data_IF_905362055559
#
_entry.id   IF_905362055559
#
_cell.length_a   1.000
_cell.length_b   1.000
_cell.length_c   1.000
_cell.angle_alpha   90.00
_cell.angle_beta   90.00
_cell.angle_gamma   90.00
#
_symmetry.space_group_name_H-M   'P 1'
#
loop_
_entity.id
_entity.type
_entity.pdbx_description
1 polymer ?
#
# COMPACT_ATOMS: atom_id res chain seq x y z
N UNK A 1 -16.21 1.77 -3.70
CA UNK A 1 -15.22 2.29 -1.59
C UNK A 1 -13.93 1.19 -2.46
N UNK A 2 -12.96 1.89 -1.49
CA UNK A 2 -11.49 1.76 -1.80
C UNK A 2 -10.90 0.90 -0.33
N UNK A 3 -9.99 -0.13 -0.43
CA UNK A 3 -9.49 -0.18 1.03
C UNK A 3 -8.21 -0.33 0.94
N UNK A 4 -7.34 -0.05 1.50
CA UNK A 4 -6.08 0.17 1.95
C UNK A 4 -5.97 -1.72 3.13
N UNK A 5 -4.85 -1.98 2.64
CA UNK A 5 -4.12 -3.09 4.20
C UNK A 5 -2.45 -2.89 3.62
N UNK A 6 -2.09 -2.76 4.76
CA UNK A 6 -0.76 -3.01 5.14
C UNK A 6 -0.66 -4.72 5.86
N UNK A 7 0.08 -4.95 5.24
CA UNK A 7 0.02 -6.61 5.79
C UNK A 7 1.60 -7.04 6.09
N UNK A 8 2.09 -7.49 7.01
CA UNK A 8 3.71 -7.92 7.53
C UNK A 8 3.11 -9.11 8.78
N UNK A 9 4.37 -9.78 8.98
CA UNK A 9 4.44 -10.96 9.78
C UNK A 9 3.01 -11.95 9.93
N UNK A 10 2.62 -11.94 8.36
CA UNK A 10 1.51 -12.36 8.14
C UNK A 10 0.17 -12.04 8.70
N UNK A 11 0.48 -10.64 9.29
CA UNK A 11 -0.61 -10.11 9.94
C UNK A 11 -1.11 -8.71 9.48
N UNK A 12 -2.63 -8.07 9.33
CA UNK A 12 -2.76 -7.12 9.20
C UNK A 12 -2.53 -5.79 10.18
N UNK A 13 -1.72 -4.56 9.92
CA UNK A 13 -0.88 -4.31 10.82
C UNK A 13 -2.03 -2.84 10.37
N UNK A 14 -2.65 -2.44 9.58
CA UNK A 14 -3.33 -1.39 9.12
C UNK A 14 -4.52 -1.40 7.91
N UNK A 15 -5.77 -0.89 8.12
CA UNK A 15 -6.69 -1.21 7.60
C UNK A 15 -7.20 0.08 7.38
N UNK A 16 -7.47 0.76 6.19
CA UNK A 16 -8.00 2.14 5.48
C UNK A 16 -9.73 2.06 4.81
N UNK A 17 -10.20 2.17 4.68
CA UNK A 17 -11.24 2.28 4.10
C UNK A 17 -11.62 3.44 3.36
N UNK A 18 -11.60 4.16 2.23
CA UNK A 18 -12.46 5.82 1.93
C UNK A 18 -13.09 5.38 0.45
N UNK A 19 -13.89 6.28 0.27
CA UNK A 19 -14.47 6.61 -0.85
C UNK A 19 -13.38 7.18 -1.80
N UNK A 20 -12.79 7.78 -1.64
CA UNK A 20 -11.80 8.53 -2.29
C UNK A 20 -10.44 7.98 -2.62
N UNK A 21 -9.77 7.43 -3.52
CA UNK A 21 -8.54 6.83 -3.61
C UNK A 21 -7.50 8.01 -3.20
N UNK A 22 -7.65 9.31 -3.63
CA UNK A 22 -5.94 10.44 -2.80
C UNK A 22 -5.93 10.24 -1.89
N UNK A 23 -7.55 10.16 -1.00
CA UNK A 23 -7.24 9.70 0.56
C UNK A 23 -6.79 8.62 0.92
N UNK A 24 -7.30 7.48 0.06
CA UNK A 24 -6.44 6.26 0.64
C UNK A 24 -4.93 6.32 0.45
N UNK A 25 -4.58 6.76 -1.07
CA UNK A 25 -3.10 7.10 -0.99
C UNK A 25 -2.28 8.02 -0.07
N UNK A 26 -2.98 9.29 0.72
CA UNK A 26 -2.48 9.56 1.74
C UNK A 26 -2.29 9.20 2.96
N UNK A 27 -3.37 8.68 3.20
CA UNK A 27 -3.17 7.58 4.53
C UNK A 27 -2.37 6.40 4.85
N UNK A 28 -2.82 5.67 3.12
CA UNK A 28 -1.40 4.46 3.15
C UNK A 28 -0.38 4.60 3.06
N UNK A 29 0.39 5.96 2.25
CA UNK A 29 1.82 6.11 2.61
C UNK A 29 2.27 6.66 3.95
N UNK A 30 1.40 7.91 4.65
CA UNK A 30 1.71 7.55 6.12
C UNK A 30 2.06 6.31 6.96
N UNK A 31 1.22 5.39 6.85
CA UNK A 31 1.01 4.24 7.47
C UNK A 31 2.25 3.12 7.02
N UNK A 32 2.86 3.35 5.66
CA UNK A 32 3.62 2.74 5.41
C UNK A 32 5.23 3.48 5.87
N UNK A 33 5.48 4.15 5.80
CA UNK A 33 6.23 4.82 6.22
C UNK A 33 6.83 5.00 7.75
N UNK A 34 5.72 5.41 8.58
CA UNK A 34 5.49 4.93 9.78
C UNK A 34 5.71 3.50 9.87
N UNK A 35 5.36 2.71 9.51
CA UNK A 35 5.39 1.06 10.05
C UNK A 35 6.97 0.48 9.66
N UNK A 36 7.51 1.13 8.35
CA UNK A 36 8.73 1.22 7.81
C UNK A 36 9.73 1.84 8.47
N UNK A 37 9.60 2.76 9.30
CA UNK A 37 10.38 3.92 9.95
C UNK A 37 10.41 2.88 11.77
N UNK A 38 9.58 2.04 11.93
CA UNK A 38 9.99 1.37 13.33
C UNK A 38 10.23 -0.34 12.82
N UNK A 39 9.73 -0.97 11.97
CA UNK A 39 10.35 -2.36 11.87
C UNK A 39 11.11 -2.45 10.73
N UNK A 40 11.37 -1.69 10.28
CA UNK A 40 11.88 -1.52 8.72
C UNK A 40 13.72 -1.91 9.31
N UNK A 41 14.11 -2.65 8.08
CA UNK A 41 15.85 -2.49 8.05
C UNK A 41 16.21 -2.43 6.62
N UNK A 42 17.57 -2.08 6.55
CA UNK A 42 18.27 -1.67 4.84
C UNK A 42 19.67 -1.82 4.92
N UNK A 43 20.18 -2.28 4.02
CA UNK A 43 21.34 -2.62 3.84
C UNK A 43 21.85 -1.26 2.68
N UNK A 44 22.97 -1.31 2.38
CA UNK A 44 24.11 0.01 1.38
C UNK A 44 23.22 -0.39 0.07
N UNK A 45 22.62 -1.26 -0.52
CA UNK A 45 22.24 -1.36 -1.72
C UNK A 45 20.79 -0.97 -2.04
N UNK A 46 19.82 -1.15 -0.70
CA UNK A 46 18.50 -1.16 -0.75
C UNK A 46 18.22 1.09 -1.24
N UNK A 47 16.88 0.64 -1.97
CA UNK A 47 16.70 2.06 -2.33
C UNK A 47 15.54 2.59 -1.36
N UNK A 48 15.09 1.83 -0.34
CA UNK A 48 14.16 1.92 1.07
C UNK A 48 14.40 1.25 2.06
N UNK A 49 13.59 1.47 3.37
CA UNK A 49 13.73 0.24 4.38
C UNK A 49 12.46 -0.57 3.49
N UNK A 50 12.92 -2.00 3.95
CA UNK A 50 12.55 -3.41 3.56
C UNK A 50 12.19 -4.35 4.89
N UNK A 51 11.03 -5.18 5.23
CA UNK A 51 10.60 -5.99 5.95
C UNK A 51 10.62 -7.48 5.33
N UNK A 52 10.60 -8.75 6.18
CA UNK A 52 11.08 -9.99 5.44
C UNK A 52 9.88 -10.48 4.41
N UNK A 53 8.61 -9.61 5.11
CA UNK A 53 7.32 -10.27 3.98
C UNK A 53 6.53 -9.02 3.68
N UNK A 54 6.54 -8.17 4.21
CA UNK A 54 5.77 -6.72 4.40
C UNK A 54 5.32 -6.12 3.21
N UNK A 55 3.86 -5.91 2.96
CA UNK A 55 3.45 -5.40 1.77
C UNK A 55 2.10 -4.72 2.24
N UNK A 56 1.83 -3.64 0.82
CA UNK A 56 0.48 -2.89 1.14
C UNK A 56 -0.52 -3.45 -0.25
N UNK A 57 -1.62 -2.96 0.04
CA UNK A 57 -2.27 -3.42 -1.33
C UNK A 57 -3.55 -1.85 -1.05
N UNK A 58 -3.85 -1.97 -2.18
CA UNK A 58 -5.09 -1.08 -1.87
C UNK A 58 -6.41 -2.07 -3.48
N UNK A 59 -7.62 -2.33 -2.82
CA UNK A 59 -8.73 -3.53 -3.47
C UNK A 59 -9.80 -2.14 -3.54
N UNK A 60 -10.61 -2.03 -4.42
CA UNK A 60 -12.13 -1.76 -4.83
C UNK A 60 -12.51 -2.65 -4.82
N UNK A 61 -13.97 -2.31 -3.68
CA UNK A 61 -15.20 -3.14 -3.66
C UNK A 61 -16.09 -2.23 -3.69
N UNK A 62 -17.02 -2.88 -4.80
CA UNK A 62 -18.38 -2.76 -4.82
C UNK A 62 -19.49 -3.26 -4.27
N UNK A 63 -19.82 -2.55 -3.22
CA UNK A 63 -21.13 -2.91 -2.46
C UNK A 63 -22.46 -3.67 -3.22
N UNK A 64 -23.01 -4.49 -2.44
CA UNK A 64 -23.84 -5.73 -3.12
C UNK A 64 -23.31 -6.32 -4.43
N UNK A 65 -22.22 -6.48 -4.57
CA UNK A 65 -21.92 -7.84 -5.47
C UNK A 65 -20.57 -8.27 -4.84
N UNK A 66 -21.07 -9.94 -4.16
CA UNK A 66 -19.97 -10.85 -3.68
C UNK A 66 -19.11 -10.80 -4.70
N UNK A 67 -17.93 -11.04 -3.80
CA UNK A 67 -16.44 -11.15 -4.17
C UNK A 67 -15.64 -10.17 -5.26
N UNK A 68 -16.60 -8.98 -5.57
CA UNK A 68 -15.91 -7.81 -6.12
C UNK A 68 -14.65 -7.20 -6.24
N UNK A 69 -14.37 -7.86 -5.31
CA UNK A 69 -12.64 -7.31 -5.05
C UNK A 69 -11.50 -7.28 -6.51
N UNK A 70 -11.68 -5.78 -6.39
CA UNK A 70 -10.93 -5.52 -8.01
C UNK A 70 -9.08 -4.66 -7.29
N UNK A 71 -8.27 -5.66 -7.79
CA UNK A 71 -7.54 -5.15 -7.26
C UNK A 71 -6.69 -4.16 -8.00
N UNK A 72 -6.40 -2.83 -7.09
CA UNK A 72 -5.80 -1.45 -7.81
C UNK A 72 -4.61 -0.95 -7.86
N UNK A 73 -3.71 -1.82 -6.72
CA UNK A 73 -2.59 -1.10 -6.45
C UNK A 73 -1.32 -2.20 -5.51
N UNK A 74 -0.52 -2.40 -5.48
CA UNK A 74 0.31 -3.32 -4.81
C UNK A 74 1.84 -2.63 -4.54
N UNK A 75 2.25 -2.48 -2.83
CA UNK A 75 3.95 -2.86 -3.23
C UNK A 75 4.48 -3.35 -1.65
N UNK A 76 5.27 -3.74 -2.73
CA UNK A 76 6.19 -4.97 -1.41
C UNK A 76 7.40 -4.23 -0.90
N UNK A 77 7.51 -4.42 0.44
CA UNK A 77 8.75 -3.81 1.27
C UNK A 77 9.77 -4.51 0.85
N UNK A 78 10.71 -4.46 -0.40
CA UNK A 78 11.71 -5.38 -0.74
C UNK A 78 12.81 -4.83 -0.65
N UNK A 79 12.62 -3.13 -0.40
CA UNK A 79 13.80 -2.55 -0.44
C UNK A 79 13.90 -2.13 -2.02
N UNK A 80 13.78 -2.41 -3.04
CA UNK A 80 13.82 -2.55 -3.95
C UNK A 80 13.16 -1.17 -5.35
N UNK A 81 12.34 -1.26 -4.44
CA UNK A 81 11.60 0.01 -5.07
C UNK A 81 11.05 0.93 -3.79
N UNK A 82 11.67 2.45 -4.52
CA UNK A 82 11.51 3.66 -3.67
C UNK A 82 9.67 3.70 -3.30
N UNK A 83 9.26 4.21 -2.33
CA UNK A 83 7.65 4.25 -1.89
C UNK A 83 6.97 5.42 -2.97
N UNK A 84 8.09 6.64 -2.75
CA UNK A 84 7.70 8.12 -4.06
C UNK A 84 7.40 7.26 -5.38
N UNK A 85 8.24 6.05 -6.03
CA UNK A 85 7.67 5.92 -7.21
C UNK A 85 6.61 4.95 -7.35
N UNK A 86 6.58 4.14 -5.85
CA UNK A 86 5.23 3.30 -6.14
C UNK A 86 3.89 3.93 -6.05
N UNK A 87 3.94 5.12 -4.99
CA UNK A 87 2.59 6.08 -5.01
C UNK A 87 2.55 6.95 -6.24
N UNK A 88 3.67 7.28 -7.26
CA UNK A 88 3.33 7.63 -8.40
C UNK A 88 2.46 6.94 -9.37
N UNK A 89 2.76 5.20 -8.92
CA UNK A 89 1.83 4.33 -10.17
C UNK A 89 0.47 4.59 -9.54
N UNK A 90 0.22 4.89 -8.41
CA UNK A 90 -0.99 4.82 -7.46
C UNK A 90 -1.99 6.30 -8.03
N UNK A 91 -1.52 6.90 -8.50
CA UNK A 91 -1.68 8.20 -8.48
C UNK A 91 -1.89 8.06 -10.36
N UNK A 92 -1.57 7.39 -10.75
CA UNK A 92 -1.49 7.81 -12.42
C UNK A 92 -3.09 6.70 -12.74
N UNK A 93 -3.07 5.43 -12.02
CA UNK A 93 -4.14 5.06 -11.91
C UNK A 93 -5.10 5.55 -11.65
N UNK A 94 -5.70 6.57 -10.59
CA UNK A 94 -6.44 7.75 -10.23
C UNK A 94 -6.48 8.30 -12.03
N UNK A 95 -5.90 8.80 -12.50
CA UNK A 95 -6.33 9.53 -14.08
C UNK A 95 -6.87 8.92 -14.97
N UNK A 96 -7.13 7.22 -14.72
CA UNK A 96 -7.42 6.60 -16.01
C UNK A 96 -8.77 5.93 -15.12
N UNK A 97 -9.76 6.21 -14.39
CA UNK A 97 -11.12 6.18 -13.76
C UNK A 97 -11.60 7.31 -14.18
#
# INVERSE_FOLDING_TARGET
>A
MFMFLLMDEGQCKSLIADSDLGRIASFGRSAIESHLAEHGFGDDDDEELKTDDGYAKVVRVTPGVPESEEHVWSYSFDGQVSLNYAFSLLQAVQQEQ
#
